data_IF_327682526330
#
_entry.id   IF_327682526330
#
_cell.length_a   1.000
_cell.length_b   1.000
_cell.length_c   1.000
_cell.angle_alpha   90.00
_cell.angle_beta   90.00
_cell.angle_gamma   90.00
#
_symmetry.space_group_name_H-M   'P 1'
#
loop_
_entity.id
_entity.type
_entity.pdbx_description
1 polymer ?
#
# COMPACT_ATOMS: atom_id res chain seq x y z
N UNK A 1 25.38 14.29 -3.12
CA UNK A 1 25.10 13.83 -3.81
C UNK A 1 24.50 12.28 -3.11
N UNK A 2 24.07 11.59 -3.63
CA UNK A 2 23.50 10.08 -3.56
C UNK A 2 22.95 9.47 -4.47
N UNK A 3 24.18 8.29 -4.31
CA UNK A 3 24.28 7.30 -5.34
C UNK A 3 22.93 6.66 -5.24
N UNK A 4 22.78 5.63 -6.41
CA UNK A 4 21.57 4.56 -5.96
C UNK A 4 22.52 3.15 -5.94
N UNK A 5 21.57 2.14 -5.17
CA UNK A 5 22.06 1.44 -5.02
C UNK A 5 22.59 0.17 -5.88
N UNK A 6 24.02 -0.21 -5.35
CA UNK A 6 24.85 -1.34 -5.96
C UNK A 6 24.01 -2.51 -6.51
N UNK A 7 23.06 -2.85 -5.92
CA UNK A 7 22.30 -3.93 -6.23
C UNK A 7 20.63 -4.03 -6.59
N UNK A 8 20.84 -2.87 -7.81
CA UNK A 8 18.84 -2.45 -7.78
C UNK A 8 17.96 -3.67 -7.83
N UNK A 9 16.90 -3.64 -7.41
CA UNK A 9 16.13 -4.76 -7.67
C UNK A 9 14.73 -4.36 -8.05
N UNK A 10 14.57 -5.10 -9.10
CA UNK A 10 13.67 -4.83 -10.48
C UNK A 10 12.17 -4.97 -9.90
N UNK A 11 11.27 -4.06 -10.16
CA UNK A 11 9.92 -3.58 -9.70
C UNK A 11 8.97 -5.30 -10.18
N UNK A 12 9.40 -6.05 -11.44
CA UNK A 12 8.64 -7.18 -11.80
C UNK A 12 9.26 -8.35 -11.25
N UNK A 13 8.74 -9.07 -10.79
CA UNK A 13 9.05 -10.43 -10.59
C UNK A 13 9.31 -11.01 -11.52
N UNK A 14 9.35 -10.87 -12.61
CA UNK A 14 9.43 -11.89 -13.88
C UNK A 14 11.15 -11.35 -14.26
N UNK A 15 11.71 -10.05 -13.86
CA UNK A 15 12.85 -9.47 -14.09
C UNK A 15 13.79 -9.44 -13.00
N UNK A 16 15.29 -10.54 -13.79
CA UNK A 16 16.20 -10.82 -12.73
C UNK A 16 17.06 -9.25 -12.44
N UNK A 17 16.79 -8.64 -13.67
CA UNK A 17 17.65 -7.23 -13.35
C UNK A 17 17.20 -6.06 -13.82
N UNK A 18 17.58 -4.84 -13.56
CA UNK A 18 16.96 -3.75 -13.96
C UNK A 18 17.39 -3.55 -15.52
N UNK A 19 16.79 -2.93 -16.25
CA UNK A 19 17.52 -2.50 -17.76
C UNK A 19 17.82 -1.48 -17.99
N UNK A 20 18.58 -0.60 -16.78
CA UNK A 20 19.62 0.17 -17.02
C UNK A 20 20.27 -0.66 -15.91
N UNK A 21 22.29 -0.61 -16.27
CA UNK A 21 22.88 -1.21 -15.43
C UNK A 21 23.12 -0.55 -14.26
N UNK A 22 23.97 -0.86 -13.08
CA UNK A 22 23.97 0.08 -11.32
C UNK A 22 25.28 0.95 -11.89
N UNK A 23 26.05 0.88 -12.68
CA UNK A 23 26.80 2.12 -13.01
C UNK A 23 26.29 2.83 -14.32
N UNK A 24 25.15 2.72 -14.96
CA UNK A 24 24.36 3.84 -15.80
C UNK A 24 23.53 4.13 -14.97
N UNK A 25 23.25 3.88 -13.96
CA UNK A 25 22.11 4.93 -13.04
C UNK A 25 22.83 6.35 -12.12
N UNK A 26 21.70 7.36 -12.66
CA UNK A 26 22.07 8.72 -12.20
C UNK A 26 22.16 8.48 -10.57
N UNK A 27 22.93 9.66 -10.26
CA UNK A 27 22.60 9.51 -8.47
C UNK A 27 21.70 10.59 -8.66
N UNK A 28 20.73 11.26 -7.57
CA UNK A 28 19.74 12.25 -6.65
C UNK A 28 20.90 13.40 -5.90
N UNK A 29 20.22 14.88 -5.96
CA UNK A 29 21.40 15.54 -5.04
C UNK A 29 20.32 15.96 -3.88
N UNK A 30 20.52 16.40 -2.83
CA UNK A 30 19.89 16.28 -1.51
C UNK A 30 20.43 17.81 -1.35
N UNK A 31 19.65 18.88 -1.20
CA UNK A 31 19.81 20.08 -0.65
C UNK A 31 18.74 20.14 0.25
N UNK A 32 18.79 21.86 0.62
CA UNK A 32 17.90 22.02 1.59
C UNK A 32 17.54 23.70 1.14
N UNK A 33 16.47 23.77 1.62
CA UNK A 33 15.62 25.60 1.90
C UNK A 33 16.47 25.98 2.47
N UNK A 34 16.66 27.60 2.69
CA UNK A 34 17.17 28.55 3.48
C UNK A 34 16.17 29.37 4.16
N UNK A 35 16.25 30.52 5.10
CA UNK A 35 15.29 31.45 6.00
C UNK A 35 14.91 32.54 4.61
N UNK A 36 16.17 32.67 3.63
CA UNK A 36 15.77 33.36 2.13
C UNK A 36 14.42 32.74 1.29
N UNK A 37 14.42 31.58 1.33
CA UNK A 37 12.97 30.55 0.69
C UNK A 37 11.80 31.19 1.29
N UNK A 38 11.80 31.48 2.57
CA UNK A 38 11.03 31.57 3.59
C UNK A 38 10.58 33.41 3.39
N UNK A 39 11.80 34.27 3.46
CA UNK A 39 11.26 35.62 3.27
C UNK A 39 10.26 35.30 2.13
N UNK A 40 11.37 34.80 0.65
CA UNK A 40 10.58 34.80 -0.42
C UNK A 40 8.71 34.61 -0.44
N UNK A 41 8.68 33.34 0.38
CA UNK A 41 6.90 32.74 0.59
C UNK A 41 6.32 34.36 0.90
N UNK A 42 7.04 34.45 2.58
CA UNK A 42 6.38 35.49 3.17
C UNK A 42 5.85 36.93 2.28
N UNK A 43 6.83 37.01 1.40
CA UNK A 43 6.54 38.55 1.07
C UNK A 43 5.47 38.19 -0.38
N UNK A 44 5.20 36.94 -1.12
CA UNK A 44 4.27 36.52 -2.04
C UNK A 44 3.15 36.01 -1.67
N UNK A 45 2.71 35.99 -0.38
CA UNK A 45 1.53 35.48 0.20
C UNK A 45 0.25 36.18 -0.23
N UNK A 46 0.30 37.73 -0.13
CA UNK A 46 -0.76 38.23 -0.54
C UNK A 46 -1.39 38.14 -2.17
N UNK A 47 -0.21 37.25 -3.00
CA UNK A 47 -0.94 36.60 -4.75
C UNK A 47 -1.76 35.45 -3.88
N UNK A 48 -1.40 34.48 -3.10
CA UNK A 48 -2.07 33.29 -2.90
C UNK A 48 -3.24 33.41 -2.30
N UNK A 49 -4.34 33.66 -2.69
CA UNK A 49 -5.82 33.64 -1.93
C UNK A 49 -6.02 31.97 -2.02
N UNK A 50 -5.68 31.51 -2.86
CA UNK A 50 -6.00 30.08 -2.30
C UNK A 50 -4.97 29.15 -1.57
N UNK A 51 -4.25 29.76 -1.01
CA UNK A 51 -2.97 29.20 0.11
C UNK A 51 -3.68 30.24 1.29
N UNK A 52 -4.10 31.52 1.73
CA UNK A 52 -4.63 31.80 2.29
C UNK A 52 -6.31 31.13 2.73
N UNK A 53 -7.07 30.64 2.43
CA UNK A 53 -8.36 30.43 2.39
C UNK A 53 -8.11 29.09 3.03
N UNK A 54 -6.61 28.23 2.95
CA UNK A 54 -6.44 26.76 3.10
C UNK A 54 -6.34 26.87 4.95
N UNK A 55 -6.17 27.57 5.69
CA UNK A 55 -6.21 27.17 7.09
C UNK A 55 -7.01 26.01 7.34
N UNK A 56 -8.05 25.26 7.06
CA UNK A 56 -8.39 23.59 6.84
C UNK A 56 -7.99 23.21 6.08
N UNK A 57 -7.00 23.85 5.23
CA UNK A 57 -6.45 23.15 4.06
C UNK A 57 -6.09 21.15 3.71
N UNK A 58 -5.42 20.48 2.87
CA UNK A 58 -5.54 19.04 3.09
C UNK A 58 -4.21 19.03 4.14
N UNK A 59 -4.54 18.14 5.06
CA UNK A 59 -3.60 17.38 5.96
C UNK A 59 -1.83 17.30 5.51
N UNK A 60 -2.03 16.77 4.09
CA UNK A 60 -0.71 17.42 3.28
C UNK A 60 -0.36 17.88 2.46
N UNK A 61 -0.01 19.29 3.09
CA UNK A 61 0.43 20.44 2.09
C UNK A 61 1.60 20.10 1.16
N UNK A 62 1.44 19.87 0.09
CA UNK A 62 3.09 18.99 -0.86
C UNK A 62 3.57 20.85 -1.40
N UNK A 63 3.19 21.71 -1.38
CA UNK A 63 3.84 23.15 -1.74
C UNK A 63 4.58 23.66 -0.70
N UNK A 64 5.54 24.58 -1.23
CA UNK A 64 6.70 25.13 0.04
C UNK A 64 5.91 26.07 0.49
N UNK A 65 4.77 26.66 -0.42
CA UNK A 65 4.27 27.94 0.59
C UNK A 65 3.37 27.63 1.42
N UNK A 66 2.79 26.33 1.28
CA UNK A 66 2.00 25.84 2.55
C UNK A 66 2.74 25.17 3.87
N UNK A 67 3.93 24.52 3.35
CA UNK A 67 4.76 24.17 4.01
C UNK A 67 5.46 24.71 5.05
N UNK A 68 6.08 26.15 4.62
CA UNK A 68 6.50 27.20 5.48
C UNK A 68 5.51 27.87 6.46
N UNK A 69 4.35 28.29 5.94
CA UNK A 69 3.13 28.90 6.88
C UNK A 69 2.84 27.75 7.87
N UNK A 70 2.93 26.96 7.61
CA UNK A 70 2.53 25.60 8.78
C UNK A 70 3.69 24.96 9.55
N UNK A 71 4.98 25.44 9.15
CA UNK A 71 6.12 25.19 10.23
C UNK A 71 7.43 26.38 9.51
N UNK A 72 7.01 27.08 10.56
CA UNK A 72 7.84 28.43 10.06
C UNK A 72 9.33 27.98 10.66
N UNK A 73 10.42 28.46 9.97
CA UNK A 73 11.54 28.52 10.74
C UNK A 73 12.15 27.26 10.23
N UNK A 74 11.69 26.17 9.70
CA UNK A 74 12.38 25.04 9.22
C UNK A 74 12.67 24.99 8.25
N UNK A 75 14.04 23.74 8.10
CA UNK A 75 14.72 23.81 7.36
C UNK A 75 13.89 22.93 6.31
N UNK A 76 13.66 22.83 5.37
CA UNK A 76 13.14 21.60 4.20
C UNK A 76 13.85 21.03 3.07
N UNK A 77 13.67 19.48 3.13
CA UNK A 77 14.77 19.03 1.92
C UNK A 77 14.23 19.16 1.19
N UNK A 78 15.36 19.45 -0.33
CA UNK A 78 14.87 19.54 -1.62
C UNK A 78 15.45 18.05 -2.64
N UNK A 79 14.95 17.35 -3.49
CA UNK A 79 15.67 16.47 -3.66
C UNK A 79 15.95 17.28 -5.23
N UNK A 80 16.88 16.93 -5.94
CA UNK A 80 17.08 17.32 -7.24
C UNK A 80 17.30 16.01 -8.24
N UNK A 81 16.07 15.57 -8.73
CA UNK A 81 16.03 14.12 -9.50
C UNK A 81 16.47 14.88 -11.03
N UNK A 82 17.13 13.94 -12.02
CA UNK A 82 17.20 13.99 -13.02
C UNK A 82 16.27 13.16 -13.61
N UNK A 83 15.26 14.07 -14.99
CA UNK A 83 13.95 13.30 -15.31
C UNK A 83 14.64 12.28 -16.58
N UNK A 84 15.96 12.22 -16.49
CA UNK A 84 16.27 11.08 -17.55
C UNK A 84 17.75 10.96 -18.03
N UNK A 85 18.38 9.84 -18.50
CA UNK A 85 19.84 9.60 -18.96
C UNK A 85 20.44 10.94 -20.14
N UNK A 86 19.21 11.10 -20.87
CA UNK A 86 20.06 12.05 -21.90
C UNK A 86 19.02 13.61 -21.41
N UNK A 87 18.70 14.02 -20.55
CA UNK A 87 17.99 14.83 -20.30
C UNK A 87 19.07 15.95 -19.28
N UNK A 88 19.05 17.13 -19.45
CA UNK A 88 19.56 18.21 -18.48
C UNK A 88 18.86 18.52 -17.91
N UNK A 89 17.51 18.08 -17.52
CA UNK A 89 16.78 18.78 -16.71
C UNK A 89 16.52 17.85 -15.40
N UNK A 90 16.34 18.73 -14.67
CA UNK A 90 16.34 18.71 -13.11
C UNK A 90 15.21 18.79 -12.65
N UNK A 91 14.39 17.81 -11.65
CA UNK A 91 12.88 18.07 -10.79
C UNK A 91 13.44 18.26 -9.65
N UNK A 92 13.05 19.70 -9.20
CA UNK A 92 13.48 19.89 -7.58
C UNK A 92 12.15 19.04 -6.85
N UNK A 93 12.23 17.97 -6.50
CA UNK A 93 11.23 17.67 -5.23
C UNK A 93 11.34 17.79 -4.09
N UNK A 94 10.43 18.65 -3.69
CA UNK A 94 9.58 19.24 -2.57
C UNK A 94 9.94 20.99 -2.67
N UNK A 95 10.02 21.20 -3.58
CA UNK A 95 9.88 22.50 -4.11
C UNK A 95 8.45 22.91 -4.97
N UNK A 96 7.34 22.15 -5.00
CA UNK A 96 6.30 22.63 -5.71
C UNK A 96 5.65 23.68 -5.01
N UNK A 97 4.87 24.74 -6.19
CA UNK A 97 4.70 25.49 -5.80
C UNK A 97 3.69 26.36 -7.10
N UNK A 98 2.95 27.33 -6.17
CA UNK A 98 1.89 28.21 -7.31
C UNK A 98 2.19 29.44 -7.91
N UNK A 99 3.39 30.00 -7.35
CA UNK A 99 4.02 31.58 -7.16
C UNK A 99 4.32 32.24 -8.75
N UNK A 100 4.33 33.07 -9.14
CA UNK A 100 4.40 33.82 -10.20
C UNK A 100 6.31 33.85 -11.28
N UNK A 101 6.02 33.08 -11.83
CA UNK A 101 7.90 32.52 -12.42
C UNK A 101 8.65 33.33 -11.74
N UNK A 102 8.87 34.83 -11.82
CA UNK A 102 9.69 35.24 -11.21
C UNK A 102 10.12 35.73 -9.84
N UNK A 103 8.90 35.56 -9.07
CA UNK A 103 9.19 34.81 -7.64
C UNK A 103 9.86 33.30 -7.70
N UNK A 104 9.34 32.17 -8.13
CA UNK A 104 9.72 31.34 -8.65
C UNK A 104 11.29 30.74 -8.32
N UNK A 105 12.21 31.45 -9.52
CA UNK A 105 13.71 31.79 -9.81
C UNK A 105 14.03 32.08 -8.91
N UNK A 106 13.37 34.08 -7.98
CA UNK A 106 13.98 34.31 -7.12
C UNK A 106 13.95 33.59 -5.86
N UNK A 107 12.80 32.47 -5.58
CA UNK A 107 13.16 31.78 -4.29
C UNK A 107 13.73 30.45 -4.58
N UNK A 108 13.93 29.51 -5.90
CA UNK A 108 15.38 29.01 -6.08
C UNK A 108 16.91 29.18 -5.81
N UNK A 109 16.74 30.98 -6.23
CA UNK A 109 18.52 31.56 -6.19
C UNK A 109 18.95 31.44 -4.63
N UNK A 110 17.50 31.44 -3.77
CA UNK A 110 18.18 31.35 -2.23
C UNK A 110 18.61 30.31 -1.63
N UNK A 111 18.38 29.12 -2.35
CA UNK A 111 18.91 27.94 -2.25
C UNK A 111 20.68 27.81 -3.01
N UNK A 112 21.64 27.71 -1.85
CA UNK A 112 23.02 27.65 -2.14
C UNK A 112 23.46 26.96 -3.58
N UNK A 113 23.25 25.72 -3.68
CA UNK A 113 23.11 24.91 -4.61
C UNK A 113 22.49 25.58 -6.04
N UNK A 114 21.48 26.42 -6.11
CA UNK A 114 20.61 26.93 -7.16
C UNK A 114 20.86 28.28 -6.97
N UNK A 115 21.54 28.94 -7.06
CA UNK A 115 21.67 30.32 -6.62
C UNK A 115 22.12 30.31 -8.45
N UNK A 116 22.54 30.00 -9.41
CA UNK A 116 22.44 30.03 -11.13
C UNK A 116 21.33 29.26 -11.67
N UNK A 117 20.47 28.41 -11.46
CA UNK A 117 19.74 27.81 -11.99
C UNK A 117 18.99 28.34 -12.71
N UNK A 118 18.17 28.14 -14.00
CA UNK A 118 17.41 28.58 -15.04
C UNK A 118 16.59 27.52 -14.78
N UNK A 119 15.03 27.86 -14.74
CA UNK A 119 13.76 27.44 -14.95
C UNK A 119 13.38 27.44 -16.53
N UNK A 120 13.45 25.74 -17.18
CA UNK A 120 12.90 25.87 -18.58
C UNK A 120 10.99 25.80 -18.28
N UNK A 121 11.05 24.82 -17.16
CA UNK A 121 8.93 24.96 -17.30
C UNK A 121 8.86 25.53 -15.49
N UNK A 122 8.31 26.81 -15.10
CA UNK A 122 7.72 27.01 -13.98
C UNK A 122 6.49 26.47 -13.51
N UNK A 123 6.45 25.97 -11.99
CA UNK A 123 6.09 25.33 -11.47
C UNK A 123 4.33 26.11 -11.53
N UNK A 124 3.10 25.25 -11.17
CA UNK A 124 1.90 25.40 -11.52
C UNK A 124 0.97 24.97 -10.33
N UNK A 125 0.11 25.17 -10.33
CA UNK A 125 -1.19 24.58 -9.53
C UNK A 125 -2.65 23.72 -10.33
N UNK A 126 -2.91 22.91 -10.65
CA UNK A 126 -4.06 22.46 -11.37
C UNK A 126 -5.01 22.05 -9.91
N UNK A 127 -6.34 22.35 -10.82
CA UNK A 127 -7.46 22.64 -10.56
C UNK A 127 -8.53 21.73 -10.99
N UNK A 128 -8.85 20.85 -10.67
CA UNK A 128 -9.92 19.97 -11.78
C UNK A 128 -10.76 19.34 -10.77
N UNK A 129 -12.15 18.69 -11.47
CA UNK A 129 -13.59 18.26 -11.19
C UNK A 129 -13.11 16.83 -10.62
N UNK A 130 -13.68 16.19 -10.11
CA UNK A 130 -13.41 14.83 -9.53
C UNK A 130 -15.22 14.12 -9.15
N UNK A 131 -15.29 12.52 -9.28
CA UNK A 131 -16.25 12.34 -8.76
C UNK A 131 -16.13 11.33 -7.55
N UNK A 132 -16.88 11.85 -6.46
CA UNK A 132 -16.90 11.44 -4.96
C UNK A 132 -16.70 9.91 -5.21
N UNK A 133 -15.84 9.32 -4.66
CA UNK A 133 -15.91 7.44 -4.58
C UNK A 133 -16.48 6.93 -3.94
N UNK A 134 -17.38 7.42 -2.88
CA UNK A 134 -18.43 6.87 -2.28
C UNK A 134 -19.57 6.71 -3.18
N UNK A 135 -19.49 7.09 -4.48
CA UNK A 135 -20.58 6.85 -5.48
C UNK A 135 -20.14 5.73 -5.98
N UNK A 136 -18.77 4.76 -5.92
CA UNK A 136 -18.23 3.43 -6.45
C UNK A 136 -18.68 2.76 -5.70
N UNK A 137 -19.21 0.98 -6.17
CA UNK A 137 -19.02 0.11 -5.14
C UNK A 137 -17.17 -0.52 -5.22
N UNK A 138 -16.90 -1.53 -4.74
CA UNK A 138 -15.13 -1.84 -4.70
C UNK A 138 -15.13 -2.41 -5.72
N UNK A 139 -15.56 -2.63 -7.13
CA UNK A 139 -15.48 -3.21 -8.13
C UNK A 139 -14.77 -2.11 -8.95
N UNK A 140 -15.01 -0.51 -8.41
CA UNK A 140 -14.90 0.39 -9.31
C UNK A 140 -15.94 0.96 -10.15
N UNK A 141 -17.19 0.03 -10.11
CA UNK A 141 -17.95 0.54 -10.94
C UNK A 141 -19.69 0.94 -10.12
N UNK A 142 -19.45 2.28 -10.89
CA UNK A 142 -20.88 3.42 -10.19
C UNK A 142 -21.57 3.07 -10.10
N UNK A 143 -22.38 2.90 -8.80
CA UNK A 143 -23.42 2.63 -8.12
C UNK A 143 -24.55 2.98 -9.32
N UNK A 144 -24.94 3.74 -9.76
CA UNK A 144 -26.36 4.86 -10.66
C UNK A 144 -25.89 4.16 -12.12
N UNK A 145 -24.70 3.65 -12.37
CA UNK A 145 -24.47 3.75 -14.24
C UNK A 145 -24.45 2.18 -14.14
N UNK A 146 -24.92 0.65 -14.34
CA UNK A 146 -23.99 0.09 -14.71
C UNK A 146 -22.96 -0.26 -16.30
N UNK A 147 -22.13 -0.81 -15.72
CA UNK A 147 -21.34 -0.95 -16.68
C UNK A 147 -20.28 0.57 -16.71
N UNK A 148 -20.30 1.49 -16.07
CA UNK A 148 -19.55 2.59 -16.23
C UNK A 148 -18.55 2.23 -14.81
N UNK A 149 -17.07 2.86 -15.17
CA UNK A 149 -16.20 2.33 -14.24
C UNK A 149 -15.04 3.40 -14.02
N UNK A 150 -14.79 3.94 -13.00
CA UNK A 150 -13.89 5.33 -13.07
C UNK A 150 -12.80 4.65 -11.99
N UNK A 151 -11.45 5.61 -12.20
CA UNK A 151 -9.99 5.03 -12.33
C UNK A 151 -9.15 5.95 -12.00
N UNK A 152 -8.10 6.32 -11.25
CA UNK A 152 -7.30 6.85 -11.06
C UNK A 152 -7.91 8.84 -10.49
N UNK A 153 -7.30 10.01 -11.25
CA UNK A 153 -7.26 11.14 -11.08
C UNK A 153 -8.93 12.00 -10.59
N UNK A 154 -9.21 10.95 -11.18
CA UNK A 154 -10.91 11.40 -11.17
C UNK A 154 -11.85 11.19 -10.03
N UNK A 155 -11.20 10.18 -9.15
CA UNK A 155 -11.69 9.51 -8.02
C UNK A 155 -11.27 9.57 -7.23
N UNK A 156 -10.44 11.33 -6.96
CA UNK A 156 -10.06 12.04 -6.19
C UNK A 156 -8.58 11.29 -5.44
N UNK A 157 -7.73 10.67 -6.15
CA UNK A 157 -6.74 10.03 -5.78
C UNK A 157 -5.38 10.94 -6.44
N UNK A 158 -4.13 11.16 -6.17
CA UNK A 158 -3.13 11.58 -6.61
C UNK A 158 -1.93 10.37 -6.17
N UNK A 159 -1.38 10.33 -7.88
CA UNK A 159 0.21 9.54 -7.68
C UNK A 159 -0.45 8.52 -8.64
N UNK A 160 1.04 8.42 -9.16
CA UNK A 160 0.85 7.17 -10.66
C UNK A 160 0.58 5.96 -10.21
N UNK A 161 1.11 5.63 -8.90
CA UNK A 161 0.76 4.03 -8.28
C UNK A 161 -0.93 3.64 -8.11
N UNK A 162 -1.46 4.82 -7.53
CA UNK A 162 -2.78 4.40 -7.09
C UNK A 162 -4.03 4.54 -8.25
N UNK A 163 -3.45 5.87 -9.34
CA UNK A 163 -4.31 5.46 -10.71
C UNK A 163 -4.32 4.43 -11.52
N UNK A 164 -2.92 3.62 -11.48
CA UNK A 164 -2.51 2.45 -11.92
C UNK A 164 -3.07 1.21 -11.47
N UNK A 165 -3.17 1.13 -9.98
CA UNK A 165 -3.84 -0.44 -9.33
C UNK A 165 -4.88 0.18 -9.49
N UNK A 166 -6.10 1.57 -9.55
CA UNK A 166 -7.31 1.55 -9.88
C UNK A 166 -7.83 1.28 -11.06
N UNK A 167 -6.52 1.72 -12.34
CA UNK A 167 -6.72 1.26 -13.43
C UNK A 167 -7.44 -0.34 -13.85
N UNK A 168 -6.27 -1.15 -13.45
CA UNK A 168 -6.05 -2.30 -13.42
C UNK A 168 -7.15 -2.84 -12.63
N UNK A 169 -7.71 -2.37 -11.72
CA UNK A 169 -9.18 -3.22 -10.87
C UNK A 169 -9.97 -2.96 -11.64
N UNK A 170 -10.60 -1.59 -12.17
CA UNK A 170 -11.45 -1.49 -13.07
C UNK A 170 -11.70 -2.16 -14.12
N UNK A 171 -10.70 -2.08 -14.99
CA UNK A 171 -10.38 -2.91 -16.08
C UNK A 171 -10.48 -4.02 -15.98
N UNK A 172 -10.53 -5.23 -15.13
CA UNK A 172 -10.64 -6.59 -14.55
C UNK A 172 -11.73 -6.73 -14.67
N UNK A 173 -12.44 -6.05 -13.60
CA UNK A 173 -14.16 -6.06 -13.42
C UNK A 173 -14.98 -5.27 -14.73
N UNK A 174 -14.25 -4.52 -15.33
CA UNK A 174 -14.87 -4.09 -16.59
C UNK A 174 -15.15 -5.31 -17.95
N UNK A 175 -13.71 -6.28 -18.17
CA UNK A 175 -13.75 -7.10 -18.69
C UNK A 175 -14.72 -7.93 -18.50
N UNK A 176 -14.66 -8.61 -16.19
CA UNK A 176 -15.69 -9.61 -16.38
C UNK A 176 -17.44 -9.72 -16.26
N UNK A 177 -17.32 -8.07 -16.90
CA UNK A 177 -18.88 -7.44 -16.56
C UNK A 177 -19.25 -7.53 -18.16
N UNK A 178 -18.45 -7.39 -19.27
CA UNK A 178 -18.60 -7.76 -20.47
C UNK A 178 -18.62 -9.61 -20.57
N UNK A 179 -18.07 -10.16 -19.94
CA UNK A 179 -18.25 -11.56 -19.99
C UNK A 179 -19.70 -11.82 -19.21
N UNK A 180 -19.99 -11.33 -18.70
CA UNK A 180 -21.25 -11.78 -17.77
C UNK A 180 -20.88 -12.00 -16.09
N UNK A 181 -19.72 -12.41 -16.10
CA UNK A 181 -19.09 -12.91 -14.74
C UNK A 181 -19.26 -11.49 -13.63
N UNK A 182 -19.24 -12.60 -12.35
CA UNK A 182 -19.73 -11.78 -11.26
C UNK A 182 -18.10 -10.87 -11.03
N UNK A 183 -18.52 -9.64 -10.50
CA UNK A 183 -17.45 -8.51 -9.78
C UNK A 183 -16.83 -9.08 -8.99
N UNK A 184 -15.45 -8.92 -8.77
CA UNK A 184 -14.49 -9.19 -7.68
C UNK A 184 -14.37 -8.01 -6.74
N UNK A 185 -14.13 -8.41 -5.47
CA UNK A 185 -13.75 -7.71 -4.62
C UNK A 185 -12.10 -7.54 -4.47
N UNK A 186 -11.29 -6.82 -3.61
CA UNK A 186 -10.15 -7.24 -3.61
C UNK A 186 -9.79 -6.94 -2.05
N UNK A 187 -9.32 -7.83 -0.96
CA UNK A 187 -9.36 -7.76 0.44
C UNK A 187 -8.42 -7.21 0.90
N UNK A 188 -8.64 -5.76 1.91
CA UNK A 188 -7.38 -5.20 2.22
C UNK A 188 -6.69 -5.90 3.24
N UNK A 189 -7.20 -7.14 3.59
CA UNK A 189 -6.13 -8.01 4.15
C UNK A 189 -5.29 -8.12 3.35
N UNK A 190 -5.25 -8.79 1.79
CA UNK A 190 -4.11 -9.10 1.04
C UNK A 190 -3.61 -8.13 0.31
N UNK A 191 -4.27 -6.80 0.15
CA UNK A 191 -3.28 -5.80 -0.31
C UNK A 191 -3.20 -4.75 -0.37
N UNK A 192 -2.61 -3.76 -0.57
CA UNK A 192 -2.53 -2.37 -0.76
C UNK A 192 -3.43 -1.66 -1.56
N UNK A 193 -3.98 -2.84 -2.92
CA UNK A 193 -4.95 -2.36 -3.58
C UNK A 193 -6.16 -2.45 -3.20
N UNK A 194 -6.39 -3.32 -2.05
CA UNK A 194 -7.88 -3.62 -1.42
C UNK A 194 -7.63 -2.38 -0.47
N UNK A 195 -6.65 -2.04 0.13
CA UNK A 195 -6.51 -0.96 1.47
C UNK A 195 -6.81 0.49 0.52
N UNK A 196 -6.51 0.80 -0.80
CA UNK A 196 -6.66 2.26 -1.40
C UNK A 196 -8.41 1.58 -1.52
N UNK A 197 -8.45 0.95 -2.52
CA UNK A 197 -10.07 0.77 -2.79
C UNK A 197 -10.71 1.24 -1.62
N UNK A 198 -10.51 0.03 -0.69
CA UNK A 198 -12.03 0.33 -0.09
C UNK A 198 -11.60 1.52 1.39
N UNK A 199 -10.22 2.18 1.31
CA UNK A 199 -10.41 3.17 1.95
C UNK A 199 -11.25 4.50 0.73
N UNK A 200 -11.18 4.71 -0.06
CA UNK A 200 -11.85 5.25 -1.38
C UNK A 200 -13.09 5.48 -1.13
N UNK A 201 -13.79 4.53 -1.33
CA UNK A 201 -15.47 3.77 -1.50
C UNK A 201 -15.86 3.56 -0.21
N UNK A 202 -15.24 3.61 0.99
CA UNK A 202 -15.72 3.76 2.12
C UNK A 202 -16.01 4.61 2.94
N UNK A 203 -14.65 5.65 3.07
CA UNK A 203 -14.35 6.84 3.58
C UNK A 203 -14.56 8.09 2.79
N UNK A 204 -14.88 8.13 1.47
CA UNK A 204 -14.49 9.26 0.74
C UNK A 204 -13.47 10.24 0.55
N UNK A 205 -13.09 10.76 0.19
CA UNK A 205 -11.86 11.59 -0.16
C UNK A 205 -12.30 13.19 0.03
N UNK A 206 -11.65 14.51 1.08
CA UNK A 206 -12.15 15.12 1.25
C UNK A 206 -10.92 16.57 1.18
N UNK A 207 -9.48 15.40 0.76
CA UNK A 207 -8.01 15.86 0.33
C UNK A 207 -7.86 15.17 -1.26
N UNK A 208 -6.81 14.60 -1.64
CA UNK A 208 -6.41 14.09 -3.05
C UNK A 208 -5.82 12.78 -2.44
N UNK A 209 -6.54 11.68 -1.96
CA UNK A 209 -5.72 10.40 -1.38
C UNK A 209 -4.42 10.22 -2.20
N UNK A 210 -3.58 9.80 -1.02
CA UNK A 210 -2.55 9.34 -1.34
C UNK A 210 -2.07 7.83 -0.66
N UNK A 211 -1.09 6.90 -1.29
CA UNK A 211 -0.79 5.77 0.42
C UNK A 211 -0.63 5.95 1.25
N UNK A 212 0.66 6.79 0.66
CA UNK A 212 1.92 6.69 2.27
C UNK A 212 0.60 7.91 3.43
N UNK A 213 -0.41 8.43 2.98
CA UNK A 213 -1.34 8.87 4.38
C UNK A 213 -2.19 7.63 5.04
N UNK A 214 -2.63 6.52 4.07
CA UNK A 214 -3.03 5.38 4.42
C UNK A 214 -2.44 4.45 5.57
N UNK A 215 -3.37 4.13 6.24
CA UNK A 215 -3.20 3.14 7.74
C UNK A 215 -3.36 1.70 7.19
N UNK A 216 -2.32 0.81 6.40
CA UNK A 216 -2.47 -0.44 6.40
C UNK A 216 -2.46 -1.05 7.69
N UNK A 217 -3.31 -1.92 8.49
CA UNK A 217 -3.15 -2.44 9.22
C UNK A 217 -1.76 -3.61 9.56
N UNK A 218 -1.78 -3.99 8.48
CA UNK A 218 -1.04 -5.62 8.13
C UNK A 218 -0.17 -5.27 7.39
N UNK A 219 0.58 -4.29 7.76
CA UNK A 219 2.18 -3.84 7.12
C UNK A 219 2.97 -4.84 7.34
N UNK A 220 3.04 -5.77 7.66
CA UNK A 220 4.20 -6.85 8.08
C UNK A 220 4.01 -7.88 7.15
N UNK A 221 2.53 -7.78 7.04
CA UNK A 221 2.14 -8.97 6.00
C UNK A 221 2.02 -8.25 4.72
N UNK A 222 1.82 -7.36 4.48
CA UNK A 222 1.45 -6.57 2.98
C UNK A 222 2.84 -5.93 2.91
N UNK A 223 3.80 -6.60 2.35
CA UNK A 223 4.65 -6.25 2.12
C UNK A 223 5.45 -6.34 0.24
N UNK A 224 6.38 -5.65 -0.06
CA UNK A 224 6.39 -5.13 -1.35
C UNK A 224 6.85 -6.86 -2.20
N UNK A 225 8.03 -7.70 -0.96
CA UNK A 225 8.63 -8.34 -1.71
C UNK A 225 7.69 -9.63 -1.26
N UNK A 226 6.69 -9.80 -1.16
CA UNK A 226 6.05 -11.19 -1.58
C UNK A 226 4.73 -10.89 -2.13
N UNK A 227 4.56 -9.60 -3.12
CA UNK A 227 2.98 -9.20 -3.51
C UNK A 227 2.89 -10.72 -4.56
N UNK A 228 3.67 -11.20 -5.06
CA UNK A 228 4.14 -12.04 -6.18
C UNK A 228 3.10 -13.12 -5.52
N UNK A 229 3.55 -13.66 -4.59
CA UNK A 229 2.73 -15.08 -3.50
C UNK A 229 1.59 -14.40 -2.99
N UNK A 230 0.87 -13.35 -2.70
CA UNK A 230 -0.06 -12.71 -2.39
C UNK A 230 -1.36 -12.84 -3.67
N UNK A 231 -0.85 -12.35 -4.20
CA UNK A 231 -1.94 -12.10 -5.93
C UNK A 231 -1.36 -12.95 -6.97
N UNK A 232 -0.38 -13.27 -7.50
CA UNK A 232 -0.45 -13.52 -8.94
C UNK A 232 -0.99 -15.21 -8.98
N UNK A 233 -1.04 -16.07 -8.11
CA UNK A 233 -2.18 -17.07 -7.83
C UNK A 233 -3.61 -17.04 -8.05
N UNK A 234 -4.27 -16.31 -7.54
CA UNK A 234 -4.84 -15.39 -7.09
C UNK A 234 -5.83 -14.93 -8.83
N UNK A 235 -4.68 -13.92 -9.44
CA UNK A 235 -4.95 -13.44 -10.41
C UNK A 235 -4.90 -14.49 -11.97
N UNK A 236 -4.05 -15.62 -11.72
CA UNK A 236 -4.13 -16.79 -12.92
C UNK A 236 -5.76 -17.27 -12.39
N UNK A 237 -5.68 -17.93 -11.18
CA UNK A 237 -6.91 -18.83 -10.93
C UNK A 237 -8.24 -18.29 -10.81
N UNK A 238 -8.79 -17.28 -10.22
CA UNK A 238 -9.98 -16.73 -9.76
C UNK A 238 -10.38 -15.66 -10.61
N UNK A 239 -9.28 -14.99 -11.27
CA UNK A 239 -9.41 -13.80 -12.09
C UNK A 239 -8.98 -13.62 -13.61
N UNK A 240 -8.01 -14.92 -13.68
CA UNK A 240 -7.46 -14.99 -15.48
C UNK A 240 -7.18 -13.55 -15.80
N UNK A 241 -6.40 -12.94 -15.25
CA UNK A 241 -5.78 -11.42 -15.89
C UNK A 241 -4.47 -12.13 -15.23
N UNK A 242 -3.54 -12.94 -15.29
CA UNK A 242 -2.56 -13.14 -14.87
C UNK A 242 -1.89 -14.10 -16.13
N UNK A 243 -0.61 -14.30 -16.87
CA UNK A 243 0.16 -15.44 -17.84
C UNK A 243 0.36 -16.55 -17.15
N UNK A 244 0.15 -17.21 -17.78
CA UNK A 244 0.84 -18.89 -16.97
C UNK A 244 2.24 -18.93 -16.96
N UNK A 245 3.09 -18.04 -17.64
CA UNK A 245 4.45 -18.34 -17.32
C UNK A 245 4.99 -16.92 -15.95
N UNK A 246 3.33 -16.31 -15.39
CA UNK A 246 3.56 -15.47 -14.25
C UNK A 246 3.44 -16.37 -13.06
N UNK A 247 2.47 -16.86 -13.63
CA UNK A 247 1.77 -18.11 -12.50
C UNK A 247 3.27 -19.08 -12.26
N UNK A 248 3.37 -19.62 -12.76
CA UNK A 248 4.40 -20.92 -13.07
C UNK A 248 5.81 -19.63 -12.04
N UNK A 249 6.34 -18.74 -12.25
CA UNK A 249 7.53 -18.88 -11.17
C UNK A 249 7.32 -18.11 -10.35
N UNK A 250 5.78 -17.58 -9.89
CA UNK A 250 5.26 -17.26 -8.48
C UNK A 250 5.31 -18.52 -8.01
N UNK A 251 4.40 -20.01 -8.33
CA UNK A 251 4.17 -21.14 -7.90
C UNK A 251 5.85 -21.70 -7.20
N UNK A 252 6.82 -21.69 -8.01
CA UNK A 252 8.18 -22.16 -8.44
C UNK A 252 9.00 -21.32 -7.30
N UNK A 253 8.48 -20.49 -6.71
CA UNK A 253 8.98 -18.98 -6.08
C UNK A 253 8.89 -19.50 -4.21
N UNK A 254 7.36 -19.86 -4.34
CA UNK A 254 6.44 -19.72 -3.52
C UNK A 254 6.56 -21.72 -2.71
N UNK A 255 7.39 -22.29 -4.14
CA UNK A 255 7.50 -23.34 -3.04
C UNK A 255 8.79 -24.09 -2.79
N UNK A 256 9.31 -23.31 -3.51
CA UNK A 256 11.19 -22.93 -3.11
C UNK A 256 11.51 -22.36 -1.66
N UNK A 257 10.29 -21.30 -1.44
CA UNK A 257 10.61 -20.66 -0.22
C UNK A 257 10.03 -21.38 1.03
N UNK A 258 9.13 -22.47 0.69
CA UNK A 258 7.95 -23.36 1.62
C UNK A 258 9.04 -24.32 1.75
N UNK A 259 9.63 -24.84 1.09
CA UNK A 259 10.85 -25.80 1.26
C UNK A 259 11.61 -25.81 2.27
N UNK A 260 12.71 -24.25 1.51
CA UNK A 260 14.06 -23.62 2.13
C UNK A 260 13.47 -23.44 4.01
N UNK A 261 11.67 -22.94 4.54
CA UNK A 261 11.62 -22.52 5.28
C UNK A 261 11.25 -24.02 6.07
N UNK A 262 11.00 -25.09 5.21
CA UNK A 262 10.53 -26.25 6.39
C UNK A 262 12.30 -26.98 6.06
N UNK A 263 13.36 -26.63 5.38
CA UNK A 263 14.12 -27.08 5.63
C UNK A 263 15.18 -26.25 6.47
N UNK A 264 15.33 -25.69 7.11
CA UNK A 264 15.42 -24.64 8.12
C UNK A 264 14.85 -24.63 9.31
N UNK A 265 13.84 -25.06 9.54
CA UNK A 265 13.30 -25.75 10.34
C UNK A 265 14.01 -27.08 11.19
N UNK A 266 14.25 -28.59 10.10
CA UNK A 266 14.90 -29.08 10.36
C UNK A 266 15.89 -29.44 10.94
N UNK A 267 16.68 -28.24 10.73
CA UNK A 267 18.32 -28.46 11.18
C UNK A 267 17.38 -27.25 12.56
N UNK A 268 17.84 -28.32 13.72
CA UNK A 268 17.89 -27.97 15.15
C UNK A 268 19.08 -28.27 16.19
N UNK A 269 19.31 -27.45 16.93
CA UNK A 269 20.45 -27.82 17.81
C UNK A 269 20.92 -26.81 18.83
N UNK A 270 21.72 -27.32 19.70
CA UNK A 270 21.98 -26.25 21.03
C UNK A 270 22.64 -25.21 20.83
N UNK A 271 22.70 -23.75 21.54
CA UNK A 271 23.03 -22.59 21.30
C UNK A 271 24.46 -22.82 21.34
N UNK A 272 25.38 -23.63 21.80
CA UNK A 272 26.51 -24.15 22.21
C UNK A 272 27.14 -24.37 20.70
N UNK A 273 26.62 -25.32 20.09
CA UNK A 273 26.85 -26.40 18.71
C UNK A 273 27.00 -25.00 17.92
N UNK A 274 25.41 -24.39 18.11
CA UNK A 274 25.34 -23.28 17.01
C UNK A 274 26.79 -22.40 16.97
N UNK A 275 27.37 -21.88 18.28
CA UNK A 275 28.44 -21.18 18.09
C UNK A 275 29.83 -21.69 17.87
N UNK A 276 30.21 -23.23 17.87
CA UNK A 276 30.95 -24.26 17.33
C UNK A 276 31.09 -23.97 16.19
N UNK A 277 30.07 -24.10 15.32
CA UNK A 277 29.71 -24.25 13.41
C UNK A 277 29.81 -23.22 13.10
N UNK A 278 29.43 -21.68 13.88
CA UNK A 278 28.98 -20.51 12.83
C UNK A 278 30.09 -19.50 14.05
N UNK A 279 31.08 -19.32 13.39
CA UNK A 279 31.85 -18.40 14.50
C UNK A 279 31.38 -17.05 14.41
N UNK A 280 31.54 -15.95 15.70
CA UNK A 280 30.84 -14.40 15.75
C UNK A 280 29.08 -14.55 15.64
N UNK A 281 28.52 -15.24 16.11
CA UNK A 281 27.06 -15.80 16.72
C UNK A 281 26.96 -15.37 17.60
N UNK A 282 26.39 -13.91 18.09
CA UNK A 282 25.75 -13.45 19.36
C UNK A 282 24.43 -14.06 19.90
N UNK A 283 24.30 -15.17 20.35
CA UNK A 283 23.21 -16.10 20.30
C UNK A 283 23.25 -16.19 22.25
N UNK A 284 21.95 -15.55 22.87
CA UNK A 284 22.13 -15.96 24.42
C UNK A 284 22.15 -17.28 24.65
N UNK A 285 22.86 -17.42 26.04
CA UNK A 285 22.62 -19.23 26.20
C UNK A 285 21.58 -19.04 27.02
N UNK A 286 20.03 -19.31 25.86
CA UNK A 286 19.09 -20.56 27.02
C UNK A 286 19.40 -21.54 27.09
N UNK A 287 19.38 -21.67 28.35
CA UNK A 287 19.41 -22.99 28.75
C UNK A 287 18.27 -23.84 28.59
N UNK A 288 18.71 -25.17 27.78
CA UNK A 288 17.65 -26.30 27.06
C UNK A 288 16.90 -26.12 26.17
N UNK A 289 16.52 -25.00 25.25
CA UNK A 289 15.55 -24.79 24.04
C UNK A 289 17.05 -25.43 22.71
N UNK A 290 16.49 -26.40 22.08
CA UNK A 290 17.09 -26.82 20.63
C UNK A 290 16.77 -25.13 20.00
N UNK A 291 17.07 -24.82 19.22
CA UNK A 291 16.86 -23.42 18.46
C UNK A 291 17.47 -24.00 17.38
N UNK A 292 16.21 -23.73 15.86
CA UNK A 292 16.46 -24.27 14.71
C UNK A 292 16.79 -23.30 13.85
N UNK A 293 17.45 -23.43 13.11
CA UNK A 293 18.06 -22.50 12.05
C UNK A 293 17.19 -21.78 11.76
N UNK A 294 16.15 -21.54 10.95
CA UNK A 294 14.60 -20.65 10.48
C UNK A 294 14.91 -19.81 11.85
N UNK A 295 15.04 -20.12 13.34
CA UNK A 295 14.55 -19.11 14.64
C UNK A 295 16.22 -18.74 14.46
N UNK A 296 17.30 -19.05 14.10
CA UNK A 296 18.42 -19.02 14.21
C UNK A 296 18.66 -17.38 13.22
N UNK A 297 18.32 -17.40 12.08
CA UNK A 297 18.16 -16.50 10.97
C UNK A 297 17.30 -15.58 11.44
N UNK A 298 16.62 -15.14 12.68
CA UNK A 298 16.28 -14.21 13.03
C UNK A 298 17.06 -13.52 13.79
N UNK A 299 18.18 -13.63 14.22
CA UNK A 299 19.31 -12.77 14.69
C UNK A 299 20.20 -12.06 14.38
N UNK A 300 20.51 -10.50 14.87
CA UNK A 300 21.57 -9.65 13.44
C UNK A 300 22.12 -10.28 13.67
N UNK A 301 23.16 -10.29 12.49
CA UNK A 301 24.70 -11.20 12.17
C UNK A 301 24.38 -12.07 11.55
N UNK A 302 23.48 -12.88 11.55
CA UNK A 302 23.37 -14.49 10.97
C UNK A 302 22.73 -13.99 9.27
N UNK A 303 23.38 -14.35 8.51
CA UNK A 303 22.54 -14.54 7.18
C UNK A 303 22.46 -15.71 6.39
N UNK A 304 21.39 -16.30 5.89
CA UNK A 304 21.19 -17.35 5.14
C UNK A 304 22.64 -17.59 4.28
N UNK A 305 23.69 -17.25 3.69
CA UNK A 305 24.35 -17.78 3.20
C UNK A 305 25.30 -18.63 4.11
N UNK A 306 25.47 -17.82 5.77
CA UNK A 306 26.23 -18.56 6.51
C UNK A 306 25.57 -20.06 6.74
N UNK A 307 24.41 -20.04 7.11
CA UNK A 307 23.59 -21.34 7.21
C UNK A 307 24.07 -22.43 6.27
N UNK A 308 23.90 -22.01 4.74
CA UNK A 308 24.10 -22.66 3.55
C UNK A 308 25.32 -23.07 3.52
N UNK A 309 26.27 -22.18 4.20
CA UNK A 309 27.77 -22.47 3.64
C UNK A 309 28.09 -24.06 5.30
N UNK A 310 27.23 -23.95 6.10
CA UNK A 310 27.31 -24.88 7.30
C UNK A 310 26.37 -26.05 6.98
N UNK A 311 25.84 -25.73 6.34
CA UNK A 311 24.43 -27.40 6.02
C UNK A 311 24.31 -27.31 4.22
N UNK A 312 25.40 -27.37 3.21
CA UNK A 312 25.22 -27.18 1.83
C UNK A 312 24.25 -28.37 1.47
N UNK A 313 24.32 -29.30 1.93
CA UNK A 313 23.60 -30.62 1.30
C UNK A 313 22.11 -30.46 1.58
N UNK A 314 21.69 -29.30 2.22
CA UNK A 314 20.29 -29.24 2.43
C UNK A 314 19.71 -28.04 2.21
N UNK A 315 20.97 -26.67 2.24
CA UNK A 315 20.38 -24.91 2.08
C UNK A 315 20.59 -24.65 0.91
N UNK A 316 22.33 -25.06 0.30
CA UNK A 316 22.62 -24.49 -1.03
C UNK A 316 21.61 -24.33 -2.29
N UNK A 317 20.75 -25.13 -2.17
CA UNK A 317 19.60 -25.36 -3.55
C UNK A 317 18.56 -23.91 -3.36
N UNK A 318 18.41 -23.53 -2.58
CA UNK A 318 17.79 -22.11 -1.91
C UNK A 318 18.66 -20.67 -1.98
N UNK A 319 19.63 -20.81 -2.19
CA UNK A 319 20.68 -19.67 -2.49
C UNK A 319 20.12 -18.50 -3.22
N UNK A 320 19.37 -18.55 -3.87
CA UNK A 320 18.47 -17.85 -4.97
C UNK A 320 17.65 -16.89 -3.84
N UNK A 321 16.71 -17.38 -3.33
CA UNK A 321 16.17 -16.79 -1.81
C UNK A 321 16.71 -16.52 -0.56
N UNK A 322 17.91 -16.14 -0.31
CA UNK A 322 18.55 -15.89 1.11
C UNK A 322 17.78 -14.75 1.06
N UNK A 323 17.40 -13.66 0.48
CA UNK A 323 16.61 -12.55 1.37
C UNK A 323 15.67 -13.16 1.53
N UNK A 324 14.63 -13.60 0.71
CA UNK A 324 13.07 -13.62 1.06
C UNK A 324 12.99 -14.58 2.04
N UNK A 325 13.78 -15.56 2.31
CA UNK A 325 13.86 -16.57 3.35
C UNK A 325 14.11 -15.96 4.99
N UNK A 326 15.26 -15.12 4.62
CA UNK A 326 15.42 -14.14 5.99
C UNK A 326 14.62 -13.11 6.17
N UNK A 327 14.00 -12.53 5.21
CA UNK A 327 12.71 -11.80 5.63
C UNK A 327 11.33 -12.30 5.90
N UNK A 328 10.88 -14.10 5.44
CA UNK A 328 9.96 -14.68 5.80
C UNK A 328 10.51 -14.94 7.36
N UNK A 329 11.94 -15.26 8.01
CA UNK A 329 12.29 -16.05 9.49
C UNK A 329 11.68 -14.35 9.90
N UNK A 330 12.72 -13.54 9.93
CA UNK A 330 12.69 -12.23 10.56
C UNK A 330 10.73 -11.69 11.41
N UNK A 331 9.96 -12.30 9.78
CA UNK A 331 8.96 -11.56 9.63
C UNK A 331 7.55 -12.13 10.71
N UNK A 332 8.06 -13.77 10.57
CA UNK A 332 6.80 -14.84 11.12
C UNK A 332 6.22 -14.33 11.89
N UNK A 333 7.05 -14.13 13.17
CA UNK A 333 6.28 -13.95 14.17
C UNK A 333 5.64 -13.09 14.26
N UNK A 334 5.69 -11.81 13.77
CA UNK A 334 5.02 -10.22 13.45
C UNK A 334 3.61 -11.12 12.65
N UNK A 335 3.46 -11.92 11.75
CA UNK A 335 2.79 -12.21 10.71
C UNK A 335 1.59 -12.99 11.50
N UNK A 336 2.58 -14.06 12.20
CA UNK A 336 1.31 -14.94 13.20
C UNK A 336 0.59 -14.34 14.13
N UNK A 337 1.25 -13.35 14.47
CA UNK A 337 0.20 -12.63 15.33
C UNK A 337 -0.83 -11.72 14.74
N UNK A 338 -0.76 -11.07 13.44
CA UNK A 338 -1.98 -10.69 13.00
C UNK A 338 -2.63 -11.96 12.05
N UNK A 339 -2.58 -12.93 12.41
CA UNK A 339 -3.53 -13.82 11.10
C UNK A 339 -4.82 -13.85 11.51
N UNK A 340 -4.95 -14.56 12.87
CA UNK A 340 -7.03 -14.26 13.46
C UNK A 340 -7.10 -13.31 13.56
N UNK A 341 -6.51 -11.98 13.33
CA UNK A 341 -7.34 -10.88 12.66
C UNK A 341 -7.42 -10.46 11.55
N UNK A 342 -6.55 -11.06 10.79
CA UNK A 342 -6.77 -10.78 9.07
C UNK A 342 -7.79 -11.72 9.30
N UNK A 343 -7.94 -12.86 9.14
CA UNK A 343 -9.35 -13.89 9.30
C UNK A 343 -9.94 -13.84 9.54
N UNK A 344 -10.74 -12.72 10.52
CA UNK A 344 -11.63 -12.39 11.18
C UNK A 344 -12.25 -11.34 10.31
N UNK A 345 -11.31 -10.14 9.49
CA UNK A 345 -11.67 -9.46 8.99
C UNK A 345 -12.09 -10.22 7.49
N UNK A 346 -11.60 -11.21 6.97
CA UNK A 346 -11.92 -11.59 5.96
C UNK A 346 -13.20 -12.28 6.16
N UNK A 347 -13.92 -12.77 7.20
CA UNK A 347 -15.08 -13.28 7.23
C UNK A 347 -15.88 -12.13 7.70
N UNK A 348 -15.73 -11.28 8.14
CA UNK A 348 -16.47 -10.19 7.86
C UNK A 348 -16.56 -9.37 6.57
N UNK A 349 -15.67 -9.68 5.74
CA UNK A 349 -16.12 -9.05 4.97
C UNK A 349 -16.70 -10.11 3.29
N UNK A 350 -16.96 -11.07 3.85
CA UNK A 350 -17.68 -12.27 3.63
C UNK A 350 -19.29 -12.07 3.59
N UNK A 351 -19.17 -11.58 4.77
CA UNK A 351 -20.71 -11.39 5.17
C UNK A 351 -21.37 -10.33 4.26
N UNK A 352 -22.31 -10.84 2.93
CA UNK A 352 -22.89 -9.75 2.22
C UNK A 352 -23.97 -9.23 3.42
N UNK A 353 -24.37 -7.54 3.15
CA UNK A 353 -25.50 -6.92 3.50
C UNK A 353 -26.16 -6.90 2.26
N UNK A 354 -27.75 -7.29 1.89
CA UNK A 354 -28.66 -6.82 0.81
C UNK A 354 -28.46 -5.69 0.19
N UNK A 355 -28.93 -5.12 -0.68
CA UNK A 355 -28.48 -3.30 -0.88
C UNK A 355 -30.07 -3.25 -0.57
N UNK A 356 -31.21 -4.25 -0.68
CA UNK A 356 -32.27 -3.62 -0.65
C UNK A 356 -33.04 -3.39 0.52
N UNK A 357 -32.04 -3.46 1.70
CA UNK A 357 -32.46 -3.76 3.11
C UNK A 357 -32.90 -1.53 3.43
N UNK A 358 -34.24 -1.89 4.17
CA UNK A 358 -34.46 -0.93 4.66
C UNK A 358 -33.78 -0.68 6.17
N UNK A 359 -32.87 0.62 6.09
CA UNK A 359 -32.14 0.25 7.20
C UNK A 359 -32.86 0.87 8.61
N UNK A 360 -34.08 2.01 7.52
CA UNK A 360 -35.02 3.00 8.93
C UNK A 360 -35.96 1.78 9.72
N UNK A 361 -36.32 0.79 9.12
CA UNK A 361 -37.40 -0.08 9.20
C UNK A 361 -36.69 -1.87 10.29
N UNK A 362 -35.31 -1.54 10.13
CA UNK A 362 -35.03 -2.73 10.55
C UNK A 362 -34.97 -3.10 11.65
N UNK A 363 -35.40 -4.35 12.17
CA UNK A 363 -35.48 -4.93 13.68
C UNK A 363 -34.29 -5.13 14.40
N UNK A 364 -33.80 -3.97 14.43
CA UNK A 364 -32.64 -4.53 15.43
C UNK A 364 -31.96 -3.20 15.89
N UNK A 365 -31.87 -3.06 16.68
CA UNK A 365 -31.06 -1.85 18.01
C UNK A 365 -29.94 -1.26 17.13
N UNK A 366 -30.37 0.18 16.08
CA UNK A 366 -29.43 0.67 16.05
C UNK A 366 -29.64 2.40 16.32
N UNK A 367 -28.82 2.86 16.95
CA UNK A 367 -29.01 4.38 16.72
C UNK A 367 -29.57 5.35 15.59
N UNK A 368 -30.14 6.38 15.07
CA UNK A 368 -30.54 6.71 14.00
C UNK A 368 -29.67 7.45 13.39
N UNK A 369 -28.80 8.16 13.84
CA UNK A 369 -27.17 8.64 13.31
C UNK A 369 -26.49 7.13 12.63
N UNK A 370 -26.58 6.07 12.93
CA UNK A 370 -26.17 4.64 12.28
C UNK A 370 -26.63 4.36 11.40
N UNK A 371 -28.41 4.14 11.63
CA UNK A 371 -29.46 4.24 10.27
C UNK A 371 -29.26 4.95 9.03
N UNK A 372 -28.78 6.25 9.14
CA UNK A 372 -28.40 7.33 8.16
C UNK A 372 -27.33 7.21 7.41
N UNK A 373 -26.21 6.70 8.41
CA UNK A 373 -25.21 6.30 7.90
C UNK A 373 -25.28 5.43 6.73
N UNK A 374 -25.88 4.18 7.38
CA UNK A 374 -25.90 2.92 6.34
C UNK A 374 -26.72 3.15 5.49
N UNK A 375 -27.78 4.01 5.13
CA UNK A 375 -28.41 3.85 4.12
C UNK A 375 -27.61 4.39 2.91
N UNK A 376 -27.30 5.97 3.64
CA UNK A 376 -26.56 6.48 2.70
C UNK A 376 -25.32 6.42 1.81
N UNK A 377 -24.45 5.46 2.61
CA UNK A 377 -23.09 4.93 2.20
C UNK A 377 -23.39 3.32 1.49
N UNK A 378 -24.75 2.71 2.30
CA UNK A 378 -25.28 1.21 1.53
C UNK A 378 -23.97 0.30 1.58
N UNK A 379 -23.00 -0.05 2.31
CA UNK A 379 -22.14 -1.20 2.57
C UNK A 379 -22.71 -2.23 1.79
N UNK A 380 -21.93 -3.00 1.30
CA UNK A 380 -21.81 -4.27 0.29
C UNK A 380 -21.71 -5.44 1.38
N UNK A 381 -20.98 -5.58 2.33
CA UNK A 381 -20.47 -6.50 3.99
C UNK A 381 -20.66 -5.36 4.74
N UNK A 382 -20.72 -6.88 5.45
CA UNK A 382 -20.77 -6.28 7.47
C UNK A 382 -19.29 -5.20 7.64
N UNK A 383 -17.31 -6.38 6.97
CA UNK A 383 -16.37 -5.79 6.92
C UNK A 383 -16.37 -4.06 6.68
N UNK A 384 -16.92 -4.08 5.66
CA UNK A 384 -17.21 -1.87 5.25
C UNK A 384 -17.94 -1.72 6.19
N UNK A 385 -18.88 -2.00 6.81
CA UNK A 385 -19.90 -1.34 7.79
C UNK A 385 -18.98 -1.16 9.00
N UNK A 386 -18.52 -2.01 9.26
CA UNK A 386 -17.55 -1.96 10.43
C UNK A 386 -16.36 -0.87 10.30
N UNK A 387 -15.71 -0.16 9.30
CA UNK A 387 -15.28 1.55 9.20
C UNK A 387 -15.60 2.32 8.66
N UNK A 388 -17.14 2.61 8.78
CA UNK A 388 -18.26 3.79 8.07
C UNK A 388 -17.79 4.34 9.58
N UNK A 389 -17.51 5.69 9.15
CA UNK A 389 -17.21 7.22 10.26
C UNK A 389 -18.81 7.29 11.04
N UNK A 390 -18.37 6.68 12.58
CA UNK A 390 -19.79 6.92 13.70
C UNK A 390 -20.41 5.25 13.62
N UNK A 391 -19.20 4.43 13.12
CA UNK A 391 -20.38 3.39 13.73
C UNK A 391 -19.53 2.61 15.52
N UNK A 392 -20.22 2.33 15.63
CA UNK A 392 -20.33 1.97 17.27
C UNK A 392 -19.98 0.07 17.02
N UNK A 393 -19.38 -0.94 17.57
CA UNK A 393 -19.43 -1.66 17.96
C UNK A 393 -20.93 -2.83 18.25
N UNK A 394 -21.44 -2.06 18.78
CA UNK A 394 -22.47 -2.49 19.49
C UNK A 394 -23.98 -2.50 17.80
N UNK A 395 -23.60 -1.46 17.24
CA UNK A 395 -24.34 -1.75 16.16
C UNK A 395 -23.93 -2.94 14.93
N UNK A 396 -22.36 -3.19 14.78
CA UNK A 396 -21.87 -4.27 14.23
C UNK A 396 -22.43 -5.57 14.89
N UNK A 397 -22.61 -6.14 15.72
CA UNK A 397 -22.72 -7.39 16.62
C UNK A 397 -24.15 -6.96 16.50
N UNK A 398 -24.75 -5.91 16.52
CA UNK A 398 -26.36 -6.29 15.50
C UNK A 398 -26.77 -6.03 14.20
N UNK A 399 -25.92 -6.14 13.72
CA UNK A 399 -25.80 -6.32 12.06
C UNK A 399 -25.57 -7.63 11.89
N UNK A 400 -24.33 -7.99 12.33
CA UNK A 400 -24.05 -9.63 12.54
C UNK A 400 -24.98 -10.68 12.71
N UNK A 401 -25.81 -10.21 14.14
CA UNK A 401 -27.08 -11.24 14.23
C UNK A 401 -28.18 -11.39 13.04
N UNK A 402 -28.46 -9.76 12.70
CA UNK A 402 -29.51 -9.99 11.39
C UNK A 402 -28.85 -11.15 10.71
N UNK A 403 -27.70 -10.63 9.81
CA UNK A 403 -26.99 -11.60 8.63
C UNK A 403 -26.98 -12.68 8.79
N UNK A 404 -26.69 -13.33 10.09
CA UNK A 404 -26.83 -14.90 10.45
C UNK A 404 -28.37 -15.06 10.96
N UNK A 405 -28.95 -14.25 11.38
CA UNK A 405 -30.64 -14.61 10.88
C UNK A 405 -31.14 -15.20 9.97
N UNK A 406 -30.54 -14.27 9.05
CA UNK A 406 -31.27 -14.04 7.60
C UNK A 406 -30.86 -14.83 6.48
N UNK A 407 -29.36 -15.04 7.08
CA UNK A 407 -28.67 -17.09 6.24
C UNK A 407 -29.28 -18.14 6.76
N UNK A 408 -29.68 -18.56 7.93
CA UNK A 408 -30.61 -19.57 8.44
C UNK A 408 -31.72 -19.67 7.83
N UNK A 409 -32.17 -18.31 8.02
CA UNK A 409 -33.51 -18.52 7.30
C UNK A 409 -33.88 -19.00 5.63
N UNK A 410 -32.50 -18.57 4.99
CA UNK A 410 -32.75 -18.41 3.55
C UNK A 410 -32.50 -20.20 3.08
N UNK A 411 -31.30 -20.70 4.32
CA UNK A 411 -30.68 -22.00 4.03
C UNK A 411 -32.05 -23.04 4.45
N UNK A 412 -32.88 -22.59 5.88
CA UNK A 412 -34.43 -23.37 6.13
C UNK A 412 -34.98 -23.30 4.57
N UNK A 413 -35.27 -22.19 4.15
CA UNK A 413 -36.42 -22.23 3.10
C UNK A 413 -35.76 -22.92 1.74
N UNK A 414 -34.88 -22.83 1.83
CA UNK A 414 -34.19 -23.77 0.35
C UNK A 414 -33.99 -25.20 0.35
N UNK A 415 -33.94 -25.73 1.82
CA UNK A 415 -34.13 -27.05 2.09
C UNK A 415 -35.25 -27.46 2.14
N UNK A 416 -36.50 -26.73 1.92
CA UNK A 416 -37.84 -26.89 2.34
C UNK A 416 -38.44 -27.21 0.74
N UNK A 417 -37.51 -26.59 -0.26
CA UNK A 417 -37.98 -26.56 -1.41
C UNK A 417 -37.16 -27.77 -2.51
N UNK A 418 -36.42 -28.24 -1.91
CA UNK A 418 -35.75 -29.64 -2.69
C UNK A 418 -36.34 -30.46 -1.63
#
# INVERSE_FOLDING_TARGET
>A
MHTPDKQPTPFSYLNKHTHCKPEEQLPCYLTHTTPGVERVVMESLHLNTHIQQDIKGPRYCPSIESRVLRFPGRSHQVWLEPEGLTSDLLYPQGLSMTLPPDLQLRLLREIPALQRAEIQTPGYGVQYDFVCPTQLNPSLQVKRVQGLFLAGQINGTTGYEEAAAQGLWAGVNAGRTALSLPALSLSRTQSYIGVLIDDLVVRGVTEPYRMFTSRAEFRTALRPDNADLRLSPRGFEEIGCVSATRYEEAVRVRDSLNEGLSAMESISMSSTRWREKLEQINVSESKSTLVSALELLQHKGVTFEMLASAFPERLSTYLEFSQRLKIEAVYRPHCDMQKREMERIREEESLSLPQDVDYFSLPVSLSKEVREVLDRVRPHTLGAATRLPGMTPAAIVHLLNYVHKTRRERYTERSKRI
#
